data_IF_261872544395
#
_entry.id   IF_261872544395
#
_cell.length_a   1.000
_cell.length_b   1.000
_cell.length_c   1.000
_cell.angle_alpha   90.00
_cell.angle_beta   90.00
_cell.angle_gamma   90.00
#
_symmetry.space_group_name_H-M   'P 1'
#
loop_
_entity.id
_entity.type
_entity.pdbx_description
1 polymer ?
#
# COMPACT_ATOMS: atom_id res chain seq x y z
N UNK A 1 -4.57 -3.79 -18.96
CA UNK A 1 -5.42 -3.21 -17.75
C UNK A 1 -6.03 -4.51 -17.78
N UNK A 2 -6.26 -5.80 -17.29
CA UNK A 2 -7.27 -6.32 -17.13
C UNK A 2 -8.08 -6.52 -15.59
N UNK A 3 -9.40 -6.42 -16.10
CA UNK A 3 -10.22 -5.80 -15.11
C UNK A 3 -10.18 -6.63 -13.62
N UNK A 4 -9.63 -7.40 -13.74
CA UNK A 4 -9.53 -8.75 -12.81
C UNK A 4 -8.17 -8.08 -11.79
N UNK A 5 -7.12 -7.28 -12.45
CA UNK A 5 -5.93 -6.87 -11.98
C UNK A 5 -6.54 -6.04 -11.06
N UNK A 6 -7.27 -4.81 -11.62
CA UNK A 6 -7.85 -4.14 -10.54
C UNK A 6 -8.28 -3.88 -9.43
N UNK A 7 -9.51 -5.04 -9.79
CA UNK A 7 -10.17 -5.36 -8.51
C UNK A 7 -8.98 -6.16 -7.11
N UNK A 8 -7.77 -7.06 -7.75
CA UNK A 8 -7.15 -7.03 -6.89
C UNK A 8 -6.09 -6.22 -6.92
N UNK A 9 -5.95 -5.32 -7.18
CA UNK A 9 -5.02 -3.81 -6.69
C UNK A 9 -6.12 -3.57 -5.50
N UNK A 10 -7.48 -3.14 -5.70
CA UNK A 10 -8.17 -2.43 -4.82
C UNK A 10 -8.50 -3.38 -3.54
N UNK A 11 -8.49 -4.85 -3.77
CA UNK A 11 -8.35 -5.58 -2.61
C UNK A 11 -7.04 -5.97 -1.28
N UNK A 12 -6.06 -5.44 -2.27
CA UNK A 12 -4.82 -6.04 -1.67
C UNK A 12 -4.22 -4.79 -0.99
N UNK A 13 -4.47 -3.42 -1.60
CA UNK A 13 -4.34 -2.34 -1.18
C UNK A 13 -5.35 -1.97 0.37
N UNK A 14 -6.72 -2.25 0.30
CA UNK A 14 -7.21 -2.18 1.20
C UNK A 14 -6.64 -2.41 2.32
N UNK A 15 -6.52 -3.93 2.28
CA UNK A 15 -5.81 -4.95 2.76
C UNK A 15 -4.59 -4.65 3.71
N UNK A 16 -3.53 -4.00 2.60
CA UNK A 16 -2.16 -3.55 3.30
C UNK A 16 -2.57 -2.06 3.85
N UNK A 17 -2.87 -1.46 3.44
CA UNK A 17 -3.81 -0.10 3.83
C UNK A 17 -4.05 -0.44 5.29
N UNK A 18 -5.05 -1.10 5.63
CA UNK A 18 -5.60 -1.52 7.04
C UNK A 18 -4.58 -2.16 7.96
N UNK A 19 -3.60 -3.18 7.25
CA UNK A 19 -2.67 -3.27 8.11
C UNK A 19 -1.09 -2.26 8.51
N UNK A 20 -1.06 -1.35 7.54
CA UNK A 20 -0.27 -0.66 8.20
C UNK A 20 -0.78 0.45 8.49
N UNK A 21 -1.97 0.78 8.92
CA UNK A 21 -2.57 1.75 9.87
C UNK A 21 -2.80 0.88 11.04
N UNK A 22 -2.80 0.00 11.31
CA UNK A 22 -2.75 -1.00 12.70
C UNK A 22 -0.87 -0.84 13.03
N UNK A 23 -0.44 -1.21 12.32
CA UNK A 23 1.10 -1.05 12.58
C UNK A 23 1.63 0.33 12.57
N UNK A 24 1.13 1.54 12.55
CA UNK A 24 0.93 3.03 12.23
C UNK A 24 0.37 3.53 14.03
N UNK A 25 0.73 2.79 14.93
CA UNK A 25 -0.27 2.91 16.10
C UNK A 25 0.11 4.83 16.13
N UNK A 26 -0.61 5.37 16.08
CA UNK A 26 -1.26 6.92 16.07
C UNK A 26 -0.52 7.68 15.35
N UNK A 27 -0.22 7.47 13.76
CA UNK A 27 0.12 8.26 12.77
C UNK A 27 -1.23 7.55 11.89
N UNK A 28 -2.15 6.56 11.71
CA UNK A 28 -3.25 6.49 10.88
C UNK A 28 -4.23 7.73 10.46
N UNK A 29 -5.14 7.68 9.52
CA UNK A 29 -6.31 8.14 9.51
C UNK A 29 -7.52 7.65 10.03
N UNK A 30 -7.61 6.74 10.28
CA UNK A 30 -8.85 5.61 10.47
C UNK A 30 -8.44 4.80 9.53
N UNK A 31 -10.06 4.16 9.92
CA UNK A 31 -10.35 2.63 8.56
C UNK A 31 -10.51 3.15 7.21
N UNK A 32 -11.13 4.57 7.40
CA UNK A 32 -11.17 4.77 5.78
C UNK A 32 -10.00 5.59 5.09
N UNK A 33 -9.23 6.38 6.06
CA UNK A 33 -8.46 7.11 5.30
C UNK A 33 -7.07 6.24 4.74
N UNK A 34 -7.26 4.88 5.93
CA UNK A 34 -6.06 3.88 5.71
C UNK A 34 -6.16 2.82 4.65
N UNK A 35 -7.34 2.68 3.90
CA UNK A 35 -7.99 2.21 2.65
C UNK A 35 -7.47 2.89 1.46
N UNK A 36 -7.52 4.09 1.55
CA UNK A 36 -7.11 5.66 0.33
C UNK A 36 -6.28 5.30 0.51
N UNK A 37 -5.10 5.82 1.55
CA UNK A 37 -3.67 5.25 1.67
C UNK A 37 -3.39 3.98 1.22
N UNK A 38 -4.12 3.45 1.27
CA UNK A 38 -3.27 2.02 0.92
C UNK A 38 -3.86 1.75 -0.74
N UNK A 39 -4.66 2.19 -1.15
CA UNK A 39 -4.80 1.99 -2.69
C UNK A 39 -3.85 2.63 -3.42
N UNK A 40 -3.86 3.88 -2.85
CA UNK A 40 -2.57 4.68 -3.12
C UNK A 40 -1.13 4.22 -3.18
N UNK A 41 -0.55 3.90 -2.11
CA UNK A 41 0.35 3.16 -1.94
C UNK A 41 0.70 1.68 -2.68
N UNK A 42 -0.07 0.83 -2.92
CA UNK A 42 -0.23 -0.36 -3.67
C UNK A 42 -0.08 0.37 -5.54
N UNK A 43 -0.52 1.42 -5.78
CA UNK A 43 -0.33 1.62 -6.71
C UNK A 43 1.03 2.57 -7.31
N UNK A 44 1.61 2.90 -5.98
CA UNK A 44 2.97 3.89 -6.19
C UNK A 44 4.12 2.13 -6.02
N UNK A 45 4.02 1.06 -4.91
CA UNK A 45 4.49 0.44 -4.70
C UNK A 45 4.76 -0.76 -6.21
N UNK A 46 3.63 -0.29 -7.04
CA UNK A 46 3.28 -1.50 -8.17
C UNK A 46 4.45 -0.88 -9.56
N UNK A 47 4.35 0.66 -9.32
CA UNK A 47 5.72 1.46 -10.47
C UNK A 47 6.98 1.25 -9.62
N UNK A 48 7.28 1.46 -8.61
CA UNK A 48 8.36 1.86 -7.92
C UNK A 48 9.37 0.23 -7.85
N UNK A 49 8.69 -0.70 -7.31
CA UNK A 49 9.40 -1.99 -6.79
C UNK A 49 9.96 -2.52 -8.53
N UNK A 50 9.07 -2.35 -9.56
CA UNK A 50 9.68 -3.10 -10.49
C UNK A 50 10.85 -2.43 -11.29
N UNK A 51 10.94 -1.33 -11.36
CA UNK A 51 12.18 -0.16 -11.87
C UNK A 51 13.50 -0.50 -10.51
N UNK A 52 13.27 -0.84 -9.63
CA UNK A 52 14.29 -1.31 -8.71
C UNK A 52 14.29 -2.56 -8.82
N UNK A 53 14.29 -3.22 -9.82
CA UNK A 53 14.68 -4.69 -10.05
C UNK A 53 14.25 -5.58 -9.22
N UNK A 54 12.99 -5.56 -7.79
CA UNK A 54 12.08 -6.59 -7.55
C UNK A 54 11.44 -6.61 -8.43
N UNK A 55 11.51 -7.89 -9.02
CA UNK A 55 10.51 -8.43 -10.07
C UNK A 55 9.79 -8.95 -9.45
N UNK A 56 8.24 -8.28 -9.42
CA UNK A 56 7.18 -8.80 -9.28
C UNK A 56 7.03 -10.34 -9.34
N UNK A 57 7.56 -11.33 -8.24
CA UNK A 57 7.31 -13.04 -8.29
C UNK A 57 5.93 -12.66 -8.46
N UNK A 58 5.71 -13.69 -9.73
CA UNK A 58 4.45 -13.73 -10.06
C UNK A 58 3.31 -14.48 -9.47
N UNK A 59 3.00 -13.99 -7.87
CA UNK A 59 2.11 -14.46 -7.10
C UNK A 59 1.66 -13.83 -6.13
N UNK A 60 0.37 -13.52 -6.01
CA UNK A 60 -0.87 -12.86 -4.90
C UNK A 60 0.32 -12.23 -3.63
N UNK A 61 0.60 -13.61 -3.15
CA UNK A 61 1.59 -13.33 -1.62
C UNK A 61 2.31 -11.91 -2.12
N UNK A 62 3.16 -11.69 -3.01
CA UNK A 62 4.42 -10.88 -3.75
C UNK A 62 3.45 -9.81 -3.63
N UNK A 63 2.73 -9.48 -4.55
CA UNK A 63 1.84 -8.51 -4.87
C UNK A 63 1.38 -7.49 -3.43
N UNK A 64 0.48 -8.41 -2.03
CA UNK A 64 0.56 -8.10 -0.69
C UNK A 64 1.15 -7.54 -0.33
N UNK A 65 2.40 -7.91 -0.23
CA UNK A 65 3.95 -7.39 0.80
C UNK A 65 4.06 -6.06 -0.17
N UNK A 66 4.56 -5.81 -1.39
CA UNK A 66 5.13 -5.13 -1.64
C UNK A 66 3.94 -3.72 -1.55
N UNK A 67 2.24 -4.18 -1.52
CA UNK A 67 1.53 -3.06 -1.63
C UNK A 67 1.48 -3.02 0.15
N UNK A 68 1.94 -3.76 0.76
CA UNK A 68 1.67 -3.36 2.05
C UNK A 68 3.04 -2.37 2.51
N UNK A 69 4.59 -2.93 1.64
CA UNK A 69 5.45 -1.62 1.98
C UNK A 69 5.51 -0.28 1.51
N UNK A 70 4.48 -0.26 0.27
CA UNK A 70 4.43 0.72 -0.44
C UNK A 70 3.02 1.92 0.66
N UNK A 71 2.29 1.05 0.97
CA UNK A 71 1.51 1.67 2.00
C UNK A 71 2.00 2.35 3.01
N UNK A 72 2.76 1.74 3.68
CA UNK A 72 3.17 2.05 5.27
C UNK A 72 4.31 3.19 4.85
N UNK A 73 5.03 2.94 3.69
CA UNK A 73 5.99 4.45 3.31
C UNK A 73 4.95 5.06 3.33
N UNK A 74 3.92 5.49 2.71
CA UNK A 74 3.27 6.69 2.72
C UNK A 74 2.60 7.18 3.81
N UNK A 75 2.06 6.02 4.49
CA UNK A 75 1.54 6.71 5.92
C UNK A 75 2.54 7.05 6.97
N UNK A 76 3.64 6.62 6.42
CA UNK A 76 5.01 7.06 7.42
C UNK A 76 4.97 8.57 7.08
N UNK A 77 5.32 9.07 5.87
CA UNK A 77 5.35 10.12 5.28
C UNK A 77 4.52 10.79 5.14
N UNK A 78 3.09 10.40 5.10
CA UNK A 78 1.77 11.79 5.84
C UNK A 78 1.90 11.78 6.78
N UNK A 79 2.30 10.99 7.76
CA UNK A 79 2.09 11.21 9.21
C UNK A 79 3.44 12.04 9.73
N UNK A 80 4.47 12.38 9.31
CA UNK A 80 5.68 12.55 9.38
C UNK A 80 4.92 14.50 9.03
N UNK A 81 4.57 14.60 8.04
CA UNK A 81 4.43 16.00 7.64
C UNK A 81 3.33 16.35 8.63
N UNK A 82 2.60 15.67 9.04
CA UNK A 82 1.33 16.25 9.53
C UNK A 82 1.79 16.56 11.39
N UNK A 83 2.96 16.17 11.63
CA UNK A 83 3.71 16.40 12.69
C UNK A 83 4.53 17.54 13.08
N UNK A 84 4.71 17.97 12.41
CA UNK A 84 5.74 18.59 11.68
C UNK A 84 4.81 20.33 11.59
#
# INVERSE_FOLDING_TARGET
MEFNSVIAMLLVGAIAGWIAGKLMKGRGFGLFGNIIVGIVGAFLAGVIFPTLGFAVGGGVIASIFHATIGSVILLFVIGLVRRA
#
